data_IF_450336080059
#
_entry.id   IF_450336080059
#
_cell.length_a   1.000
_cell.length_b   1.000
_cell.length_c   1.000
_cell.angle_alpha   90.00
_cell.angle_beta   90.00
_cell.angle_gamma   90.00
#
_symmetry.space_group_name_H-M   'P 1'
#
loop_
_entity.id
_entity.type
_entity.pdbx_description
1 polymer ?
#
# COMPACT_ATOMS: atom_id res chain seq x y z
N UNK A 1 8.10 -13.08 -6.47
CA UNK A 1 8.09 -13.81 -8.28
C UNK A 1 9.02 -14.88 -7.32
N UNK A 2 9.88 -15.28 -6.94
CA UNK A 2 10.72 -16.59 -6.66
C UNK A 2 9.78 -17.34 -5.86
N UNK A 3 9.12 -16.94 -5.20
CA UNK A 3 8.42 -18.25 -4.12
C UNK A 3 6.96 -18.87 -4.96
N UNK A 4 6.77 -18.01 -6.21
CA UNK A 4 5.51 -17.97 -6.80
C UNK A 4 5.60 -18.38 -8.49
N UNK A 5 6.94 -19.11 -8.61
CA UNK A 5 7.65 -19.13 -10.07
C UNK A 5 6.58 -19.72 -10.97
N UNK A 6 5.64 -20.88 -10.06
CA UNK A 6 5.11 -22.13 -10.42
C UNK A 6 3.41 -21.63 -10.72
N UNK A 7 3.55 -19.94 -10.22
CA UNK A 7 1.72 -19.70 -10.83
C UNK A 7 1.93 -18.44 -11.82
N UNK A 8 2.05 -18.96 -12.91
CA UNK A 8 1.84 -18.55 -14.33
C UNK A 8 1.36 -16.98 -14.36
N UNK A 9 -0.05 -16.82 -13.75
CA UNK A 9 -1.06 -15.82 -13.52
C UNK A 9 -0.39 -14.80 -12.76
N UNK A 10 -0.12 -14.96 -11.90
CA UNK A 10 0.04 -14.46 -10.38
C UNK A 10 1.65 -14.09 -10.61
N UNK A 11 2.45 -14.54 -11.58
CA UNK A 11 3.86 -14.22 -11.89
C UNK A 11 3.36 -12.67 -13.26
N UNK A 12 2.52 -13.54 -13.95
CA UNK A 12 2.20 -12.15 -14.90
C UNK A 12 1.20 -11.09 -14.49
N UNK A 13 0.54 -11.12 -13.51
CA UNK A 13 0.01 -9.93 -12.48
C UNK A 13 1.75 -8.90 -11.59
N UNK A 14 2.17 -9.53 -11.47
CA UNK A 14 3.62 -9.04 -10.64
C UNK A 14 4.19 -8.11 -11.47
N UNK A 15 4.73 -8.64 -13.00
CA UNK A 15 5.05 -8.19 -13.92
C UNK A 15 4.39 -6.55 -14.52
N UNK A 16 3.30 -6.24 -14.46
CA UNK A 16 2.44 -5.51 -14.53
C UNK A 16 2.09 -4.49 -13.13
N UNK A 17 2.09 -5.37 -11.70
CA UNK A 17 2.37 -4.32 -10.90
C UNK A 17 3.67 -3.80 -10.80
N UNK A 18 4.80 -4.43 -11.09
CA UNK A 18 5.85 -3.73 -10.94
C UNK A 18 6.13 -2.58 -11.80
N UNK A 19 5.67 -3.17 -13.44
CA UNK A 19 5.44 -1.45 -14.49
C UNK A 19 4.50 -0.20 -13.30
N UNK A 20 3.36 -0.92 -13.03
CA UNK A 20 3.03 0.23 -12.96
C UNK A 20 3.14 1.56 -11.41
N UNK A 21 4.00 0.45 -10.47
CA UNK A 21 4.71 0.81 -9.29
C UNK A 21 5.62 1.72 -9.97
N UNK A 22 6.30 1.11 -10.88
CA UNK A 22 7.49 2.26 -11.32
C UNK A 22 7.03 3.61 -12.28
N UNK A 23 5.78 3.61 -13.43
CA UNK A 23 5.20 4.25 -13.38
C UNK A 23 4.86 5.49 -12.31
N UNK A 24 4.55 5.12 -11.18
CA UNK A 24 4.14 5.94 -9.88
C UNK A 24 5.14 6.83 -9.59
N UNK A 25 6.32 6.48 -9.89
CA UNK A 25 7.39 7.24 -9.33
C UNK A 25 8.17 8.26 -10.34
N UNK A 26 7.91 7.46 -11.51
CA UNK A 26 8.47 8.44 -12.80
C UNK A 26 7.52 9.65 -13.08
N UNK A 27 6.43 9.67 -13.01
CA UNK A 27 5.29 10.61 -12.91
C UNK A 27 5.43 11.64 -12.11
N UNK A 28 5.57 11.13 -10.75
CA UNK A 28 5.80 12.16 -9.86
C UNK A 28 7.40 12.52 -9.90
N UNK A 29 8.49 12.22 -10.11
CA UNK A 29 9.62 12.75 -10.52
C UNK A 29 9.65 13.77 -11.94
N UNK A 30 8.60 13.27 -13.58
CA UNK A 30 8.52 14.29 -13.90
C UNK A 30 7.72 15.40 -13.44
N UNK A 31 7.03 15.44 -12.90
CA UNK A 31 6.22 16.79 -12.07
C UNK A 31 7.15 17.73 -11.29
N UNK A 32 8.03 16.66 -10.62
CA UNK A 32 8.67 17.67 -9.32
C UNK A 32 9.91 18.14 -10.56
N UNK A 33 10.72 17.56 -11.34
CA UNK A 33 11.67 18.45 -12.53
C UNK A 33 10.79 19.36 -13.04
N UNK A 34 9.65 19.70 -13.28
CA UNK A 34 9.18 20.21 -14.22
C UNK A 34 8.62 21.69 -13.63
N UNK A 35 7.85 21.06 -12.69
CA UNK A 35 7.46 22.58 -11.79
C UNK A 35 7.70 22.99 -9.93
N UNK A 36 8.89 21.83 -9.92
CA UNK A 36 9.45 22.10 -8.78
C UNK A 36 10.48 21.72 -8.61
N UNK A 37 11.38 22.04 -9.05
CA UNK A 37 12.87 21.70 -9.32
C UNK A 37 13.63 21.82 -8.24
N UNK A 38 13.25 22.62 -7.40
CA UNK A 38 13.88 22.61 -6.01
C UNK A 38 13.61 21.38 -4.72
N UNK A 39 12.42 20.37 -5.58
CA UNK A 39 12.35 19.52 -4.37
C UNK A 39 12.45 17.87 -5.00
N UNK A 40 13.44 18.32 -6.27
CA UNK A 40 13.86 17.03 -7.02
C UNK A 40 14.77 16.41 -6.05
N UNK A 41 14.79 14.90 -5.17
CA UNK A 41 15.17 14.32 -4.74
C UNK A 41 16.72 13.96 -5.48
N UNK A 42 17.78 14.30 -4.29
CA UNK A 42 19.22 13.43 -4.95
C UNK A 42 19.47 11.79 -5.00
N UNK A 43 20.44 11.70 -5.54
CA UNK A 43 20.39 10.25 -5.70
C UNK A 43 20.54 9.96 -4.24
N UNK A 44 21.42 10.49 -3.85
CA UNK A 44 21.73 9.99 -2.16
C UNK A 44 20.58 9.93 -1.09
N UNK A 45 19.33 10.94 -1.10
CA UNK A 45 18.48 10.84 -0.79
C UNK A 45 17.16 9.52 -1.09
N UNK A 46 17.37 9.71 -2.22
CA UNK A 46 16.63 8.02 -3.24
C UNK A 46 17.46 6.90 -2.28
N UNK A 47 18.82 6.86 -2.11
CA UNK A 47 19.87 5.84 -1.86
C UNK A 47 19.26 5.59 0.01
N UNK A 48 19.45 6.81 0.48
CA UNK A 48 18.73 6.88 1.96
C UNK A 48 17.40 6.31 2.59
N UNK A 49 16.10 6.10 1.57
CA UNK A 49 15.28 5.37 1.51
C UNK A 49 14.97 3.84 1.83
N UNK A 50 16.13 3.70 1.03
CA UNK A 50 16.24 1.99 0.39
C UNK A 50 16.11 1.36 1.61
N UNK A 51 15.38 0.15 2.30
CA UNK A 51 15.14 -0.85 3.48
C UNK A 51 15.73 -1.84 2.66
N UNK A 52 16.24 -2.71 3.45
CA UNK A 52 16.30 -4.14 3.50
C UNK A 52 15.33 -4.81 3.60
N UNK A 53 14.84 -5.64 3.20
CA UNK A 53 13.34 -6.22 3.61
C UNK A 53 13.97 -8.05 3.94
N UNK A 54 13.74 -7.96 4.81
CA UNK A 54 13.46 -10.20 5.91
C UNK A 54 12.94 -10.31 4.80
N UNK A 55 13.49 -11.41 4.53
CA UNK A 55 11.99 -12.76 3.41
C UNK A 55 11.09 -13.11 4.58
N UNK A 56 9.78 -13.04 4.01
CA UNK A 56 9.17 -13.20 4.68
C UNK A 56 8.27 -14.35 4.07
N UNK A 57 7.28 -15.03 4.88
CA UNK A 57 6.51 -16.32 3.95
C UNK A 57 5.66 -15.38 2.65
N UNK A 58 5.32 -16.30 1.75
CA UNK A 58 4.42 -16.31 0.73
C UNK A 58 3.38 -15.34 1.08
N UNK A 59 2.64 -16.09 1.77
CA UNK A 59 1.06 -16.17 2.32
C UNK A 59 1.01 -14.82 3.17
N UNK A 60 1.67 -14.24 3.96
CA UNK A 60 2.55 -12.96 4.61
C UNK A 60 2.58 -11.76 3.70
N UNK A 61 3.58 -12.24 3.07
CA UNK A 61 4.05 -11.25 2.06
C UNK A 61 2.59 -10.47 1.26
N UNK A 62 2.20 -11.50 0.54
CA UNK A 62 0.47 -11.52 0.06
C UNK A 62 -0.44 -10.38 0.90
N UNK A 63 -0.30 -10.61 2.32
CA UNK A 63 -1.57 -9.65 2.63
C UNK A 63 -0.33 -8.75 3.29
N UNK A 64 0.64 -8.33 3.75
CA UNK A 64 1.05 -7.37 3.63
C UNK A 64 0.90 -6.03 2.44
N UNK A 65 0.71 -6.75 1.18
CA UNK A 65 0.99 -6.14 0.19
C UNK A 65 -0.49 -5.72 0.09
N UNK A 66 -1.74 -6.52 0.14
CA UNK A 66 -3.03 -6.25 0.24
C UNK A 66 -3.58 -5.01 1.26
N UNK A 67 -3.03 -5.33 2.12
CA UNK A 67 -3.11 -3.98 3.24
C UNK A 67 -2.28 -2.75 2.66
N UNK A 68 -0.89 -2.91 2.00
CA UNK A 68 -0.11 -1.53 1.53
C UNK A 68 -0.82 -0.91 0.55
N UNK A 69 -1.59 -1.84 -0.21
CA UNK A 69 -2.32 -1.11 -1.77
C UNK A 69 -3.30 -0.41 -1.11
N UNK A 70 -4.04 -1.29 -0.09
CA UNK A 70 -5.77 -0.48 0.41
C UNK A 70 -5.02 1.01 1.11
N UNK A 71 -3.93 1.02 1.93
CA UNK A 71 -3.61 2.05 2.52
C UNK A 71 -3.03 3.23 1.31
N UNK A 72 -2.32 2.92 0.44
CA UNK A 72 -1.85 3.75 -0.51
C UNK A 72 -3.08 4.20 -1.36
N UNK A 73 -4.06 3.68 -1.96
CA UNK A 73 -5.32 4.37 -2.12
C UNK A 73 -6.28 5.29 -1.61
N UNK A 74 -6.07 4.84 -0.05
CA UNK A 74 -6.91 6.23 0.80
C UNK A 74 -5.49 7.14 0.64
N UNK A 75 -4.57 7.17 1.17
CA UNK A 75 -3.58 8.09 0.92
C UNK A 75 -3.09 8.90 -0.54
N UNK A 76 -3.17 8.18 -1.09
CA UNK A 76 -3.55 8.90 -3.02
C UNK A 76 -5.02 9.75 -3.13
N UNK A 77 -5.58 9.46 -2.56
CA UNK A 77 -7.36 9.81 -3.04
C UNK A 77 -7.44 11.33 -1.97
N UNK A 78 -6.54 11.23 -0.77
CA UNK A 78 -7.00 12.45 0.51
C UNK A 78 -5.85 13.13 -0.52
N UNK A 79 -4.98 13.02 -1.01
CA UNK A 79 -3.56 13.42 -1.76
C UNK A 79 -4.32 14.85 -2.56
N UNK A 80 -4.88 13.81 -3.21
CA UNK A 80 -5.78 14.48 -4.62
C UNK A 80 -6.52 15.25 -4.31
N UNK A 81 -7.69 15.25 -3.04
CA UNK A 81 -8.62 16.06 -2.61
C UNK A 81 -7.91 17.42 -1.96
N UNK A 82 -6.51 17.27 -1.03
CA UNK A 82 -5.75 18.13 -0.72
C UNK A 82 -5.45 19.18 -1.71
N UNK A 83 -4.85 18.82 -2.58
CA UNK A 83 -3.79 19.35 -3.82
C UNK A 83 -4.85 20.36 -4.21
N UNK A 84 -5.15 21.49 -4.11
CA UNK A 84 -5.39 22.90 -5.26
C UNK A 84 -4.95 22.49 -6.87
N UNK A 85 -3.66 22.33 -7.01
CA UNK A 85 -2.73 22.11 -8.35
C UNK A 85 -3.77 21.37 -9.08
N UNK A 86 -4.33 21.47 -10.29
CA UNK A 86 -4.91 20.48 -10.95
C UNK A 86 -3.85 19.14 -11.80
N UNK A 87 -2.65 19.15 -12.15
CA UNK A 87 -2.09 18.28 -12.41
C UNK A 87 -1.35 17.70 -11.68
N UNK A 88 -1.19 18.01 -10.05
CA UNK A 88 -0.67 16.87 -9.62
C UNK A 88 -1.88 16.02 -8.79
N UNK A 89 -3.02 16.88 -8.62
CA UNK A 89 -4.11 16.25 -7.99
C UNK A 89 -4.91 15.12 -9.13
N UNK A 90 -4.84 15.68 -10.28
CA UNK A 90 -5.12 14.83 -11.48
C UNK A 90 -3.58 13.20 -10.89
N UNK A 91 -2.85 13.03 -11.02
CA UNK A 91 -1.83 12.42 -10.92
C UNK A 91 -2.50 11.19 -9.81
N UNK A 92 -2.38 12.06 -8.33
CA UNK A 92 -2.76 11.33 -7.43
C UNK A 92 -4.06 10.83 -7.15
N UNK A 93 -5.13 11.54 -7.90
CA UNK A 93 -6.58 10.55 -8.04
C UNK A 93 -5.85 8.94 -9.17
N UNK A 94 -5.17 9.42 -10.09
CA UNK A 94 -4.99 8.52 -10.97
C UNK A 94 -4.29 7.43 -10.44
N UNK A 95 -2.99 7.70 -9.53
CA UNK A 95 -2.16 6.51 -9.08
C UNK A 95 -3.42 5.94 -7.68
N UNK A 96 -3.92 6.40 -7.08
CA UNK A 96 -5.01 5.92 -6.07
C UNK A 96 -5.85 4.97 -6.77
N UNK A 97 -6.48 4.91 -8.66
CA UNK A 97 -6.88 4.10 -8.99
C UNK A 97 -6.42 2.79 -9.13
N UNK A 98 -5.00 2.81 -10.19
CA UNK A 98 -3.99 1.95 -9.78
C UNK A 98 -4.06 1.24 -8.61
N UNK A 99 -3.50 1.30 -7.11
CA UNK A 99 -3.85 0.84 -6.02
C UNK A 99 -4.92 0.35 -5.59
N UNK A 100 -6.00 1.15 -5.72
CA UNK A 100 -7.76 0.01 -6.05
C UNK A 100 -7.41 -1.18 -6.99
N UNK A 101 -6.63 -1.19 -7.83
CA UNK A 101 -6.74 -2.51 -8.90
C UNK A 101 -5.86 -3.44 -8.32
N UNK A 102 -4.16 -2.97 -8.07
CA UNK A 102 -3.57 -3.88 -7.18
C UNK A 102 -4.07 -4.45 -5.72
N UNK A 103 -4.83 -3.90 -5.07
CA UNK A 103 -5.36 -4.35 -3.80
C UNK A 103 -6.60 -5.53 -4.03
N UNK A 104 -7.28 -4.96 -5.51
CA UNK A 104 -8.40 -5.86 -5.76
C UNK A 104 -7.82 -7.22 -6.68
N UNK A 105 -6.40 -7.02 -7.06
CA UNK A 105 -5.77 -8.14 -7.92
C UNK A 105 -5.28 -9.13 -6.18
N UNK A 106 -4.51 -8.88 -5.66
CA UNK A 106 -4.23 -9.19 -4.53
C UNK A 106 -5.24 -10.20 -3.62
N UNK A 107 -6.31 -9.13 -3.29
CA UNK A 107 -7.58 -9.92 -3.05
C UNK A 107 -8.07 -11.17 -3.24
N UNK A 108 -7.69 -11.24 -5.02
CA UNK A 108 -7.73 -12.68 -5.48
C UNK A 108 -7.00 -13.63 -5.20
N UNK A 109 -5.72 -13.27 -5.34
CA UNK A 109 -4.69 -14.33 -4.86
C UNK A 109 -4.88 -14.59 -3.10
N UNK A 110 -5.10 -13.84 -2.13
CA UNK A 110 -5.66 -14.05 -1.43
C UNK A 110 -6.97 -15.38 -1.17
N UNK A 111 -7.88 -14.61 -1.74
CA UNK A 111 -8.85 -15.83 -1.40
C UNK A 111 -8.70 -17.05 -2.38
N UNK A 112 -7.96 -17.37 -3.61
CA UNK A 112 -7.23 -18.48 -3.96
C UNK A 112 -6.40 -19.16 -3.05
N UNK A 113 -5.64 -18.62 -2.54
CA UNK A 113 -4.46 -19.13 -1.00
C UNK A 113 -5.45 -19.71 0.06
N UNK A 114 -6.94 -19.39 0.07
CA UNK A 114 -7.77 -20.01 1.15
C UNK A 114 -8.46 -21.21 0.61
N UNK A 115 -8.87 -20.95 -0.74
CA UNK A 115 -9.36 -22.15 -1.05
C UNK A 115 -8.70 -23.46 -1.07
N UNK A 116 -7.31 -23.07 -1.32
CA UNK A 116 -6.32 -23.52 -1.33
C UNK A 116 -5.53 -24.50 -0.45
N UNK A 117 -5.24 -24.09 1.16
CA UNK A 117 -4.82 -24.26 2.32
C UNK A 117 -5.39 -24.01 3.21
N UNK A 118 -7.04 -23.18 3.35
CA UNK A 118 -7.69 -23.73 4.27
C UNK A 118 -7.19 -22.26 5.10
N UNK A 119 -7.19 -23.09 6.71
CA UNK A 119 -6.64 -22.36 8.12
C UNK A 119 -5.52 -21.85 7.43
N UNK A 120 -4.63 -22.49 7.21
CA UNK A 120 -3.30 -21.80 6.99
C UNK A 120 -3.09 -20.41 6.81
N UNK A 121 -3.48 -20.33 5.08
CA UNK A 121 -3.57 -19.12 4.68
C UNK A 121 -4.50 -18.07 5.81
N UNK A 122 -5.87 -18.46 6.02
CA UNK A 122 -6.72 -17.56 7.23
C UNK A 122 -5.59 -16.93 8.22
N UNK A 123 -5.07 -17.99 9.18
CA UNK A 123 -4.30 -17.64 10.20
C UNK A 123 -2.75 -16.85 9.63
N UNK A 124 -1.71 -16.89 8.17
CA UNK A 124 -1.32 -16.56 7.83
C UNK A 124 -1.74 -14.98 7.83
N UNK A 125 -3.01 -14.64 6.92
CA UNK A 125 -3.62 -13.40 6.72
C UNK A 125 -4.19 -12.63 8.20
N UNK A 126 -4.73 -13.52 9.17
CA UNK A 126 -4.87 -12.53 10.39
C UNK A 126 -3.57 -12.01 11.01
N UNK A 127 -2.72 -12.72 11.10
CA UNK A 127 -1.59 -12.41 11.61
C UNK A 127 -1.05 -11.07 11.10
N UNK A 128 -0.84 -11.08 9.80
CA UNK A 128 -0.64 -9.78 8.95
C UNK A 128 -1.41 -8.79 9.43
N UNK A 129 -3.11 -8.83 9.48
CA UNK A 129 -4.12 -8.00 9.66
C UNK A 129 -3.46 -7.32 10.82
N UNK A 130 -3.49 -8.22 12.07
CA UNK A 130 -3.64 -7.52 13.13
C UNK A 130 -2.20 -6.47 13.64
N UNK A 131 -1.21 -7.45 13.12
CA UNK A 131 -0.02 -6.58 12.87
C UNK A 131 0.15 -5.23 12.21
N UNK A 132 -0.50 -5.09 10.73
CA UNK A 132 -0.59 -3.96 10.37
C UNK A 132 -1.20 -3.27 11.14
N UNK A 133 -2.37 -3.43 11.85
CA UNK A 133 -3.31 -2.59 12.84
C UNK A 133 -2.76 -1.94 13.94
N UNK A 134 -1.56 -3.05 14.63
CA UNK A 134 -0.84 -2.38 15.79
C UNK A 134 0.11 -1.74 15.44
N UNK A 135 0.97 -1.53 14.50
CA UNK A 135 1.84 -0.99 13.71
C UNK A 135 2.01 0.50 14.33
N UNK A 136 1.63 1.34 14.87
CA UNK A 136 1.45 2.60 15.57
C UNK A 136 2.64 1.88 17.61
N UNK A 137 1.93 1.37 17.79
CA UNK A 137 2.35 1.16 19.06
C UNK A 137 3.73 0.17 19.08
N UNK A 138 4.62 -0.85 18.37
CA UNK A 138 5.46 -1.56 18.56
C UNK A 138 7.20 -0.56 18.15
N UNK A 139 6.72 0.53 17.98
CA UNK A 139 8.08 1.55 17.13
C UNK A 139 8.42 1.23 16.23
N UNK A 140 7.96 0.14 15.34
CA UNK A 140 8.85 -0.90 14.63
C UNK A 140 8.14 -0.46 12.93
N UNK A 141 8.54 -0.09 11.72
CA UNK A 141 8.13 0.03 10.59
C UNK A 141 8.03 -0.88 9.95
N UNK A 142 6.50 -1.63 9.77
CA UNK A 142 6.14 -2.78 9.25
C UNK A 142 6.77 -2.80 7.95
N UNK A 143 6.38 -1.38 7.26
CA UNK A 143 6.91 -1.54 5.44
C UNK A 143 7.58 -0.44 4.97
N UNK A 144 8.44 0.00 4.66
CA UNK A 144 9.23 0.86 4.42
C UNK A 144 8.33 2.47 3.91
N UNK A 145 7.30 2.00 2.74
CA UNK A 145 6.10 2.96 2.79
C UNK A 145 5.45 3.39 4.19
N UNK A 146 5.64 3.57 5.40
CA UNK A 146 5.05 3.93 6.63
C UNK A 146 6.09 5.41 7.18
N UNK A 147 7.08 5.04 6.77
CA UNK A 147 8.35 6.30 7.30
C UNK A 147 8.20 7.09 6.33
N UNK A 148 8.15 6.79 4.99
CA UNK A 148 8.42 7.79 3.99
C UNK A 148 7.22 8.94 3.67
N UNK A 149 5.86 8.07 3.86
CA UNK A 149 4.28 8.67 3.25
C UNK A 149 4.09 9.44 4.71
N UNK A 150 4.23 9.48 5.62
CA UNK A 150 4.07 10.17 7.08
C UNK A 150 5.09 10.83 6.96
N UNK A 151 6.35 11.55 6.53
CA UNK A 151 7.51 12.50 6.61
C UNK A 151 7.44 13.35 5.56
N UNK A 152 6.65 12.54 4.58
CA UNK A 152 7.42 13.37 2.89
C UNK A 152 5.82 13.85 2.38
N UNK A 153 4.99 12.85 2.54
CA UNK A 153 3.84 13.16 1.40
C UNK A 153 3.18 14.43 2.44
N UNK A 154 3.07 14.26 3.77
CA UNK A 154 2.52 15.25 4.78
C UNK A 154 3.50 15.90 5.90
N UNK A 155 4.78 16.43 4.94
CA UNK A 155 5.49 17.27 5.44
C UNK A 155 5.16 18.75 7.15
N UNK A 156 3.70 18.85 6.73
CA UNK A 156 3.47 19.66 7.75
C UNK A 156 2.72 18.85 9.24
N UNK A 157 2.71 19.08 10.64
CA UNK A 157 2.44 19.14 11.68
C UNK A 157 1.08 18.55 11.57
N UNK A 158 0.11 19.29 10.80
CA UNK A 158 -1.60 19.60 10.74
C UNK A 158 -1.62 18.25 9.90
N UNK A 159 -0.87 17.59 9.07
CA UNK A 159 -1.79 16.22 8.59
C UNK A 159 -1.04 15.35 9.33
N UNK A 160 -0.04 15.29 9.87
CA UNK A 160 0.38 14.08 11.74
C UNK A 160 -0.45 13.99 12.33
N UNK A 161 -1.48 15.55 12.73
CA UNK A 161 -2.15 15.45 13.82
C UNK A 161 -4.04 14.91 12.94
N UNK A 162 -3.84 14.65 11.22
CA UNK A 162 -4.91 13.66 10.85
C UNK A 162 -4.80 12.55 10.42
N UNK A 163 -3.43 11.79 10.99
CA UNK A 163 -3.27 10.52 10.82
C UNK A 163 -3.36 10.10 11.74
N UNK A 164 -3.86 8.70 12.08
CA UNK A 164 -5.41 8.26 11.92
C UNK A 164 -5.65 8.83 13.32
N UNK A 165 -6.66 9.59 13.65
CA UNK A 165 -7.66 9.91 14.47
C UNK A 165 -8.61 8.51 14.74
N UNK A 166 -8.37 8.41 16.65
CA UNK A 166 -8.86 7.03 16.67
C UNK A 166 -10.35 6.73 16.12
N UNK A 167 -10.95 7.75 15.44
CA UNK A 167 -11.95 7.02 14.64
C UNK A 167 -12.09 6.87 12.83
N UNK A 168 -10.79 7.78 12.50
CA UNK A 168 -10.38 7.01 11.92
C UNK A 168 -9.97 5.03 11.36
N UNK A 169 -9.23 4.92 12.63
CA UNK A 169 -8.89 3.56 13.01
C UNK A 169 -9.93 2.45 13.31
N UNK A 170 -10.92 3.34 13.92
CA UNK A 170 -12.23 2.50 13.88
C UNK A 170 -13.10 1.97 12.81
N UNK A 171 -13.28 3.57 11.78
CA UNK A 171 -13.61 3.24 10.53
C UNK A 171 -12.88 2.38 9.73
N UNK A 172 -11.70 2.68 9.89
CA UNK A 172 -10.44 1.08 9.13
C UNK A 172 -10.63 0.15 9.31
N UNK A 173 -10.64 -0.50 10.83
CA UNK A 173 -11.60 -1.83 11.42
C UNK A 173 -12.38 -2.03 11.08
N UNK A 174 -13.40 -1.27 10.99
CA UNK A 174 -15.38 -1.29 10.50
C UNK A 174 -14.90 -1.62 8.93
N UNK A 175 -13.92 -0.95 8.31
CA UNK A 175 -13.76 -1.62 7.36
C UNK A 175 -13.42 -2.39 6.70
N UNK A 176 -12.75 -3.14 7.65
CA UNK A 176 -11.81 -4.32 7.31
C UNK A 176 -13.02 -5.49 8.26
N UNK A 177 -13.76 -5.31 9.18
CA UNK A 177 -14.84 -6.17 9.59
C UNK A 177 -15.81 -6.57 8.90
N UNK A 178 -16.09 -5.10 7.51
CA UNK A 178 -17.16 -5.20 7.02
C UNK A 178 -16.42 -5.93 5.73
N UNK A 179 -15.39 -6.02 5.72
CA UNK A 179 -14.50 -6.66 4.58
C UNK A 179 -14.73 -8.33 4.90
N UNK A 180 -14.57 -8.38 6.15
CA UNK A 180 -14.66 -9.77 6.68
C UNK A 180 -16.09 -10.38 6.85
N UNK A 181 -17.05 -9.44 6.84
CA UNK A 181 -18.59 -9.67 6.90
C UNK A 181 -18.73 -9.69 5.35
N UNK A 182 -18.34 -9.11 4.24
CA UNK A 182 -18.27 -9.38 2.52
C UNK A 182 -17.62 -10.71 2.13
N UNK A 183 -16.60 -10.93 3.00
CA UNK A 183 -16.30 -12.37 2.88
C UNK A 183 -16.43 -13.25 3.04
N UNK A 184 -17.77 -13.16 4.08
CA UNK A 184 -18.33 -14.25 4.55
C UNK A 184 -19.79 -14.88 4.26
N UNK A 185 -19.57 -13.36 3.55
CA UNK A 185 -21.34 -13.41 2.24
C UNK A 185 -21.18 -14.28 1.20
N UNK A 186 -19.91 -13.99 0.27
CA UNK A 186 -19.30 -14.29 -0.93
C UNK A 186 -18.59 -15.74 -0.69
N UNK A 187 -18.72 -16.10 -0.03
CA UNK A 187 -18.74 -17.58 0.28
C UNK A 187 -19.83 -18.32 0.80
#
# INVERSE_FOLDING_TARGET
LRDNQDDSDFSAFMSIWFYEEQKHSLVLMDYLKRFRPDMVPTEKELHAVRFPFDPAPALETLMLHFCGEIRLTQWYRRASEWHTEPVIKKIYDTISKDEARHAGAYFRYMKRAIEKMGGEAKLAFAKIGVLMASSGKSGKPLHPTNLHVNKNLFPNDTVQSRLPDPEWLERWLDSQIQFDKVWENRV
#
